data_IF_553475584234
#
_entry.id   IF_553475584234
#
_cell.length_a   1.000
_cell.length_b   1.000
_cell.length_c   1.000
_cell.angle_alpha   90.00
_cell.angle_beta   90.00
_cell.angle_gamma   90.00
#
_symmetry.space_group_name_H-M   'P 1'
#
loop_
_entity.id
_entity.type
_entity.pdbx_description
1 polymer ?
#
# COMPACT_ATOMS: atom_id res chain seq x y z
N UNK A 1 9.26 20.89 18.29
CA UNK A 1 9.62 20.73 16.73
C UNK A 1 9.43 19.07 16.67
N UNK A 2 10.89 18.38 16.84
CA UNK A 2 11.37 16.67 16.82
C UNK A 2 10.23 15.94 16.81
N UNK A 3 9.47 15.75 17.95
CA UNK A 3 8.34 14.70 18.51
C UNK A 3 7.13 14.66 17.26
N UNK A 4 7.01 16.13 17.04
CA UNK A 4 5.85 16.50 16.07
C UNK A 4 5.92 16.15 14.56
N UNK A 5 7.33 15.98 14.14
CA UNK A 5 8.26 15.51 12.83
C UNK A 5 7.85 14.00 12.71
N UNK A 6 7.97 13.63 13.94
CA UNK A 6 8.15 11.76 13.76
C UNK A 6 6.33 11.51 14.11
N UNK A 7 5.41 12.39 14.22
CA UNK A 7 3.71 12.15 14.42
C UNK A 7 3.57 12.33 13.15
N UNK A 8 4.10 13.10 12.57
CA UNK A 8 3.94 13.51 11.32
C UNK A 8 4.39 12.47 10.02
N UNK A 9 5.66 11.76 10.45
CA UNK A 9 6.02 10.88 9.32
C UNK A 9 5.01 9.36 9.84
N UNK A 10 4.63 9.25 10.98
CA UNK A 10 4.42 7.89 11.01
C UNK A 10 2.71 7.80 10.88
N UNK A 11 2.18 9.20 10.70
CA UNK A 11 0.63 9.27 9.90
C UNK A 11 0.95 9.19 8.70
N UNK A 12 2.12 9.67 7.76
CA UNK A 12 2.20 9.73 6.56
C UNK A 12 2.54 8.26 5.76
N UNK A 13 3.41 7.39 6.68
CA UNK A 13 3.32 5.75 6.49
C UNK A 13 2.31 5.02 6.43
N UNK A 14 1.82 5.33 7.98
CA UNK A 14 0.61 4.43 8.41
C UNK A 14 -0.24 4.56 7.80
N UNK A 15 -1.35 5.95 7.29
CA UNK A 15 -2.31 6.28 6.15
C UNK A 15 -2.47 5.40 5.73
N UNK A 16 -1.58 5.30 3.94
CA UNK A 16 -1.76 4.41 3.01
C UNK A 16 -1.24 3.12 3.19
N UNK A 17 -0.79 2.88 4.30
CA UNK A 17 -1.07 1.32 4.24
C UNK A 17 -2.35 0.80 5.15
N UNK A 18 -2.98 1.90 5.51
CA UNK A 18 -4.57 1.42 6.24
C UNK A 18 -5.34 1.62 4.46
N UNK A 19 -4.95 1.96 4.25
CA UNK A 19 -5.82 2.78 3.02
C UNK A 19 -5.61 1.24 2.44
N UNK A 20 -4.73 0.92 1.63
CA UNK A 20 -4.22 -0.73 0.95
C UNK A 20 -4.56 -1.59 1.73
N UNK A 21 -4.40 -1.65 2.95
CA UNK A 21 -5.28 -2.79 3.65
C UNK A 21 -6.37 -2.68 3.33
N UNK A 22 -7.34 -1.30 3.79
CA UNK A 22 -8.87 -1.55 3.58
C UNK A 22 -9.06 -1.52 1.87
N UNK A 23 -8.26 -1.16 1.02
CA UNK A 23 -8.58 -1.68 -0.68
C UNK A 23 -8.39 -3.49 -0.83
N UNK A 24 -7.65 -3.92 0.23
CA UNK A 24 -7.45 -5.49 -0.28
C UNK A 24 -8.28 -6.06 0.44
N UNK A 25 -8.99 -5.71 1.87
CA UNK A 25 -10.44 -6.91 2.38
C UNK A 25 -11.31 -6.65 1.67
N UNK A 26 -12.09 -4.72 1.38
CA UNK A 26 -13.31 -4.63 0.78
C UNK A 26 -13.36 -4.22 -0.44
N UNK A 27 -12.13 -4.46 -1.30
CA UNK A 27 -11.83 -4.30 -2.61
C UNK A 27 -11.75 -2.70 -3.27
N UNK A 28 -11.62 -2.24 -4.40
CA UNK A 28 -11.62 -0.95 -4.93
C UNK A 28 -13.10 -0.75 -5.62
N UNK A 29 -13.71 0.83 -5.52
CA UNK A 29 -14.60 1.20 -6.34
C UNK A 29 -14.38 1.30 -7.85
N UNK A 30 -13.48 1.06 -8.28
CA UNK A 30 -12.64 1.33 -9.51
C UNK A 30 -12.48 0.12 -9.78
N UNK A 31 -12.25 -0.97 -9.51
CA UNK A 31 -12.25 -2.21 -10.07
C UNK A 31 -13.48 -3.13 -10.88
N UNK A 32 -14.66 -2.24 -10.54
CA UNK A 32 -16.01 -2.43 -11.39
C UNK A 32 -15.92 -2.30 -12.97
N UNK A 33 -15.23 -1.18 -12.72
CA UNK A 33 -14.72 -0.33 -14.23
C UNK A 33 -13.88 -1.16 -15.45
N UNK A 34 -12.95 -2.01 -14.93
CA UNK A 34 -12.40 -2.88 -15.91
C UNK A 34 -13.18 -3.75 -16.15
N UNK A 35 -12.33 -4.55 -17.44
CA UNK A 35 -13.51 -5.52 -18.13
C UNK A 35 -12.68 -6.86 -17.87
N UNK A 36 -13.63 -7.92 -17.79
CA UNK A 36 -13.89 -9.39 -17.46
C UNK A 36 -12.27 -9.79 -17.71
N UNK A 37 -12.02 -9.71 -18.89
CA UNK A 37 -10.48 -10.04 -19.55
C UNK A 37 -9.51 -9.57 -18.68
N UNK A 38 -9.57 -8.45 -18.36
CA UNK A 38 -8.47 -7.46 -17.87
C UNK A 38 -8.76 -8.01 -16.21
N UNK A 39 -9.67 -8.30 -15.75
CA UNK A 39 -9.60 -8.61 -14.36
C UNK A 39 -8.97 -10.14 -14.31
N UNK A 40 -9.32 -10.58 -15.17
CA UNK A 40 -8.90 -12.35 -15.51
C UNK A 40 -6.98 -12.33 -15.38
N UNK A 41 -6.49 -11.51 -15.81
CA UNK A 41 -5.40 -11.37 -15.71
C UNK A 41 -4.92 -10.70 -14.77
N UNK A 42 -5.40 -9.89 -14.20
CA UNK A 42 -4.88 -9.37 -12.87
C UNK A 42 -5.12 -10.12 -11.45
N UNK A 43 -6.00 -10.57 -11.86
CA UNK A 43 -6.33 -12.17 -10.66
C UNK A 43 -5.29 -13.02 -10.40
N UNK A 44 -4.60 -12.93 -8.84
CA UNK A 44 -3.76 -13.56 -8.51
C UNK A 44 -4.04 -14.91 -8.04
N UNK A 45 -3.13 -16.00 -8.77
CA UNK A 45 -3.48 -17.35 -8.98
C UNK A 45 -3.45 -17.92 -7.71
N UNK A 46 -4.95 -18.62 -7.22
CA UNK A 46 -4.70 -19.47 -5.61
C UNK A 46 -3.99 -20.19 -4.90
N UNK A 47 -2.43 -20.50 -6.19
CA UNK A 47 -1.51 -21.66 -5.53
C UNK A 47 -0.14 -20.44 -5.47
N UNK A 48 -0.12 -19.24 -5.74
CA UNK A 48 0.66 -18.15 -5.63
C UNK A 48 1.18 -17.79 -4.47
N UNK A 49 2.47 -17.40 -3.89
CA UNK A 49 3.02 -17.38 -3.00
C UNK A 49 2.51 -15.71 -2.81
N UNK A 50 1.98 -14.63 -3.26
CA UNK A 50 1.33 -13.42 -2.94
C UNK A 50 0.38 -14.12 -2.33
N UNK A 51 -0.38 -15.05 -2.45
CA UNK A 51 -1.32 -15.22 -1.54
C UNK A 51 -1.75 -15.79 -0.14
N UNK A 52 -0.37 -16.57 -0.16
CA UNK A 52 0.18 -16.80 1.43
C UNK A 52 0.78 -16.00 2.47
N UNK A 53 1.54 -15.01 1.62
CA UNK A 53 2.03 -13.63 1.98
C UNK A 53 1.06 -12.91 3.25
N UNK A 54 -0.95 -12.64 2.30
CA UNK A 54 -1.10 -11.96 2.69
C UNK A 54 -1.95 -12.81 3.45
N UNK A 55 -2.10 -12.81 4.93
CA UNK A 55 -2.40 -13.91 5.55
C UNK A 55 -4.40 -14.01 5.42
N UNK A 56 -4.96 -13.15 4.38
CA UNK A 56 -6.64 -12.96 4.04
C UNK A 56 -6.86 -14.14 3.45
N UNK A 57 -7.22 -15.01 4.11
CA UNK A 57 -7.93 -16.28 3.05
C UNK A 57 -9.25 -15.91 2.66
N UNK A 58 -9.45 -15.81 1.26
CA UNK A 58 -10.93 -15.40 0.55
C UNK A 58 -11.76 -15.73 1.67
N UNK A 59 -12.69 -14.82 2.22
CA UNK A 59 -13.49 -15.40 2.98
C UNK A 59 -15.00 -15.77 2.27
N UNK A 60 -15.73 -16.06 2.12
CA UNK A 60 -16.94 -16.99 1.66
C UNK A 60 -17.65 -15.37 1.63
N UNK A 61 -17.44 -14.82 2.60
CA UNK A 61 -18.35 -13.15 2.49
C UNK A 61 -18.04 -12.21 0.96
N UNK A 62 -16.68 -12.17 0.82
CA UNK A 62 -16.19 -10.88 0.08
C UNK A 62 -15.86 -11.66 -1.08
N UNK A 63 -17.11 -11.56 -2.42
CA UNK A 63 -16.34 -12.36 -3.54
C UNK A 63 -15.75 -11.73 -4.26
N UNK A 64 -14.58 -11.25 -3.99
CA UNK A 64 -13.53 -9.97 -4.70
C UNK A 64 -12.61 -10.71 -4.72
N UNK A 65 -12.03 -10.53 -6.29
CA UNK A 65 -11.38 -11.34 -6.30
C UNK A 65 -9.72 -10.69 -6.30
N UNK A 66 -8.62 -11.64 -5.27
CA UNK A 66 -7.15 -11.02 -5.33
C UNK A 66 -6.46 -10.68 -6.10
N UNK A 67 -6.56 -8.91 -6.54
CA UNK A 67 -5.59 -8.89 -7.83
C UNK A 67 -4.49 -8.10 -7.47
N UNK A 68 -3.57 -8.50 -8.10
CA UNK A 68 -2.05 -7.87 -8.21
C UNK A 68 -1.52 -6.40 -7.86
N UNK A 69 -2.82 -5.39 -8.67
CA UNK A 69 -2.96 -4.33 -8.66
C UNK A 69 -3.44 -3.50 -7.33
N UNK A 70 -3.41 -4.35 -6.45
CA UNK A 70 -3.90 -4.15 -4.81
C UNK A 70 -2.55 -5.09 -3.66
N UNK A 71 -2.28 -6.53 -4.29
CA UNK A 71 -1.35 -6.26 -3.21
C UNK A 71 0.19 -6.23 -3.61
N UNK A 72 0.38 -6.28 -4.89
CA UNK A 72 1.40 -5.51 -5.13
C UNK A 72 1.66 -4.26 -4.12
N UNK A 73 0.56 -3.03 -4.38
CA UNK A 73 1.33 -1.74 -3.71
C UNK A 73 1.42 -2.00 -2.21
N UNK A 74 0.39 -2.95 -1.40
CA UNK A 74 0.27 -3.34 -0.06
C UNK A 74 1.50 -3.96 0.23
N UNK A 75 2.06 -4.82 -0.15
CA UNK A 75 3.20 -5.15 0.04
C UNK A 75 4.62 -4.38 0.00
N UNK A 76 4.33 -3.32 -0.65
CA UNK A 76 5.89 -2.40 -0.76
C UNK A 76 5.42 -1.53 0.44
N UNK A 77 4.60 -1.08 0.55
CA UNK A 77 3.66 0.00 1.32
C UNK A 77 4.34 -0.82 3.05
N UNK A 78 3.92 -1.85 3.05
CA UNK A 78 4.34 -3.25 4.39
C UNK A 78 5.86 -3.00 4.65
N UNK A 79 6.47 -3.07 3.78
CA UNK A 79 7.84 -3.15 3.36
C UNK A 79 8.47 -1.81 3.84
N UNK A 80 7.93 -1.00 3.27
CA UNK A 80 8.87 0.78 3.81
C UNK A 80 8.37 0.91 4.98
N UNK A 81 6.83 0.47 5.81
CA UNK A 81 6.81 0.63 6.75
C UNK A 81 7.90 -0.30 7.74
N UNK A 82 8.32 -1.51 7.90
CA UNK A 82 8.84 -2.38 8.41
C UNK A 82 10.15 -1.47 8.66
N UNK A 83 10.66 -1.38 7.39
CA UNK A 83 12.35 -0.92 7.45
C UNK A 83 12.43 0.62 8.00
N UNK A 84 11.60 1.06 7.59
CA UNK A 84 11.37 2.59 8.21
C UNK A 84 11.69 2.73 9.92
N UNK A 85 10.74 1.67 10.06
CA UNK A 85 10.49 1.94 11.65
C UNK A 85 11.68 1.02 12.43
N UNK A 86 12.37 0.09 11.61
CA UNK A 86 13.70 -0.21 12.20
C UNK A 86 15.03 0.64 12.12
N UNK A 87 14.90 1.35 10.78
CA UNK A 87 15.83 2.69 10.91
C UNK A 87 15.37 3.45 12.25
N UNK A 88 14.25 4.19 12.27
CA UNK A 88 14.02 4.79 13.23
C UNK A 88 14.13 4.27 14.42
N UNK A 89 14.29 3.30 14.83
CA UNK A 89 14.46 2.86 16.48
C UNK A 89 16.35 2.52 16.02
N UNK A 90 17.05 2.14 15.53
CA UNK A 90 18.32 2.49 15.44
C UNK A 90 18.74 4.08 15.51
N UNK A 91 17.60 4.41 14.61
CA UNK A 91 18.76 6.38 14.56
C UNK A 91 18.08 7.08 16.55
N UNK A 92 17.31 6.50 17.26
CA UNK A 92 16.88 6.91 18.09
C UNK A 92 17.58 6.66 19.30
N UNK A 93 18.31 5.37 19.51
CA UNK A 93 18.73 4.37 20.39
C UNK A 93 20.06 3.72 20.46
N UNK A 94 20.56 3.69 18.63
CA UNK A 94 21.44 3.53 18.88
C UNK A 94 22.86 4.35 18.29
N UNK A 95 22.47 4.66 17.22
CA UNK A 95 23.33 6.14 16.83
C UNK A 95 22.37 7.15 16.10
N UNK A 96 22.21 8.24 16.26
CA UNK A 96 21.85 9.08 16.12
C UNK A 96 22.50 9.57 14.31
N UNK A 97 22.40 9.12 13.01
CA UNK A 97 22.91 8.84 11.69
C UNK A 97 21.90 9.79 10.75
N UNK A 98 20.99 9.22 11.01
CA UNK A 98 20.13 10.31 9.98
C UNK A 98 19.10 11.66 10.16
N UNK A 99 19.47 12.40 10.16
CA UNK A 99 18.55 13.61 10.43
C UNK A 99 16.97 13.33 10.00
N UNK A 100 16.59 13.84 11.11
CA UNK A 100 14.64 14.34 11.41
C UNK A 100 14.09 14.56 9.83
N UNK A 101 14.57 15.26 9.13
CA UNK A 101 14.41 16.19 7.91
C UNK A 101 14.25 14.97 6.81
N UNK A 102 15.02 13.78 6.54
CA UNK A 102 14.36 12.58 5.52
C UNK A 102 13.96 11.39 6.44
N UNK A 103 13.35 11.63 7.62
CA UNK A 103 11.90 10.97 7.70
C UNK A 103 11.01 11.69 7.44
N UNK A 104 10.58 13.03 7.71
CA UNK A 104 10.05 13.83 6.93
C UNK A 104 9.73 13.45 5.10
N UNK A 105 10.98 13.35 4.51
CA UNK A 105 11.09 13.33 3.55
C UNK A 105 10.48 12.15 2.70
N UNK A 106 10.68 10.80 3.29
CA UNK A 106 10.23 9.23 3.21
C UNK A 106 8.87 9.78 3.40
N UNK A 107 7.93 10.35 4.36
CA UNK A 107 6.72 10.02 5.14
C UNK A 107 5.90 10.69 3.61
N UNK A 108 6.00 12.47 3.60
CA UNK A 108 5.38 12.80 2.44
C UNK A 108 5.79 11.99 1.21
N UNK A 109 6.89 11.66 0.78
CA UNK A 109 6.73 10.98 -0.64
C UNK A 109 6.30 9.96 -0.71
N UNK A 110 5.76 8.92 0.40
CA UNK A 110 5.01 7.57 0.38
C UNK A 110 4.00 8.34 0.35
N UNK A 111 3.62 9.13 1.55
CA UNK A 111 1.70 9.33 0.54
C UNK A 111 1.51 10.60 -1.02
N UNK A 112 2.57 10.97 -1.40
CA UNK A 112 2.55 11.54 -2.31
C UNK A 112 2.04 10.40 -3.61
N UNK A 113 3.23 9.56 -3.65
CA UNK A 113 3.37 8.21 -4.31
C UNK A 113 1.80 7.20 -4.15
N UNK A 114 1.13 7.09 -3.39
CA UNK A 114 -0.23 6.96 -2.74
C UNK A 114 -1.09 7.60 -3.73
N UNK A 115 -0.98 9.22 -3.47
CA UNK A 115 -2.30 9.66 -3.72
C UNK A 115 -1.92 9.50 -5.73
N UNK A 116 -0.61 9.52 -6.13
CA UNK A 116 -0.27 9.56 -7.21
C UNK A 116 -1.05 8.06 -7.96
N UNK A 117 -0.77 6.90 -7.46
CA UNK A 117 -1.21 5.16 -7.55
C UNK A 117 -2.89 5.95 -7.53
N UNK A 118 -3.32 6.18 -6.51
CA UNK A 118 -5.11 6.18 -6.62
C UNK A 118 -5.47 7.59 -7.83
N UNK A 119 -4.67 7.84 -8.51
CA UNK A 119 -4.90 8.90 -9.79
C UNK A 119 -5.16 7.55 -10.94
N UNK A 120 -3.51 7.22 -11.00
CA UNK A 120 -3.29 5.86 -11.88
C UNK A 120 -4.22 4.83 -11.78
N UNK A 121 -4.65 4.36 -10.95
CA UNK A 121 -5.96 3.19 -10.77
C UNK A 121 -7.12 4.19 -11.61
N UNK A 122 -7.83 5.54 -11.19
CA UNK A 122 -8.96 6.01 -11.58
C UNK A 122 -8.84 6.25 -13.48
N UNK A 123 -7.80 6.48 -13.69
CA UNK A 123 -7.30 7.19 -15.27
C UNK A 123 -7.31 5.57 -16.21
N UNK A 124 -6.72 4.19 -15.39
CA UNK A 124 -6.79 3.20 -15.76
C UNK A 124 -8.19 2.73 -15.72
N UNK A 125 -8.75 2.52 -14.89
CA UNK A 125 -10.23 2.03 -14.45
C UNK A 125 -11.16 3.03 -15.77
N UNK A 126 -11.13 3.82 -15.89
CA UNK A 126 -11.84 4.71 -16.71
C UNK A 126 -11.36 4.71 -18.21
N UNK A 127 -9.70 4.54 -18.43
CA UNK A 127 -9.56 4.61 -20.08
C UNK A 127 -9.50 2.75 -20.07
N UNK A 128 -9.59 1.83 -19.79
CA UNK A 128 -9.54 0.56 -20.21
C UNK A 128 -10.96 -0.15 -20.06
N UNK A 129 -11.92 0.85 -20.35
CA UNK A 129 -13.30 0.56 -20.51
C UNK A 129 -13.72 0.21 -22.06
N UNK A 130 -12.73 0.01 -22.94
CA UNK A 130 -12.58 -0.61 -24.33
C UNK A 130 -12.87 -2.54 -23.82
#
# INVERSE_FOLDING_TARGET
>A
MVTNEIIVFYICILTPLFMHFMHLLFGCQHDCYFSDNTIKKLVVPKKSFLRKLVIFKEGKMTNLPFLYIRVIPYLIQLFIVIVSTILFFINQFIINFIPSILFMAIGYSTAGLYVIYEFLLIFLSRGLRL
#
